data_IF_170097811775
#
_entry.id   IF_170097811775
#
_cell.length_a   1.000
_cell.length_b   1.000
_cell.length_c   1.000
_cell.angle_alpha   90.00
_cell.angle_beta   90.00
_cell.angle_gamma   90.00
#
_symmetry.space_group_name_H-M   'P 1'
#
loop_
_entity.id
_entity.type
_entity.pdbx_description
1 polymer ?
#
# COMPACT_ATOMS: atom_id res chain seq x y z
N UNK A 1 15.38 -8.65 18.48
CA UNK A 1 14.94 -7.82 17.67
C UNK A 1 14.04 -7.23 19.32
N UNK A 2 13.95 -5.46 18.90
CA UNK A 2 12.91 -4.75 19.86
C UNK A 2 12.07 -3.99 18.79
N UNK A 3 10.79 -4.43 18.74
CA UNK A 3 10.17 -3.80 18.04
C UNK A 3 9.21 -2.46 19.10
N UNK A 4 8.73 -1.48 18.55
CA UNK A 4 8.33 -0.86 18.95
C UNK A 4 6.74 -1.08 19.76
N UNK A 5 6.14 -0.63 21.19
CA UNK A 5 5.21 -1.20 21.46
C UNK A 5 3.73 -0.63 20.61
N UNK A 6 4.20 0.62 20.03
CA UNK A 6 3.10 1.33 19.41
C UNK A 6 2.65 0.22 18.11
N UNK A 7 3.74 -0.49 17.75
CA UNK A 7 3.40 -1.11 16.45
C UNK A 7 2.87 -2.61 16.84
N UNK A 8 3.14 -3.25 17.77
CA UNK A 8 2.91 -4.27 18.04
C UNK A 8 0.91 -4.11 18.48
N UNK A 9 0.78 -3.23 19.22
CA UNK A 9 -0.35 -3.04 19.52
C UNK A 9 -1.01 -2.75 18.45
N UNK A 10 -0.52 -2.01 16.99
CA UNK A 10 -1.43 -1.48 16.21
C UNK A 10 -1.83 -2.67 14.93
N UNK A 11 -0.42 -3.96 15.11
CA UNK A 11 -0.97 -5.26 14.76
C UNK A 11 -1.87 -6.01 15.71
N UNK A 12 -2.05 -6.02 16.71
CA UNK A 12 -2.95 -6.48 17.55
C UNK A 12 -4.50 -6.19 17.17
N UNK A 13 -4.84 -4.72 17.08
CA UNK A 13 -5.73 -4.06 17.04
C UNK A 13 -6.65 -4.42 15.11
N UNK A 14 -5.52 -4.58 14.41
CA UNK A 14 -5.74 -4.28 13.09
C UNK A 14 -5.94 -6.27 12.59
N UNK A 15 -4.99 -6.76 12.62
CA UNK A 15 -4.89 -8.26 12.49
C UNK A 15 -5.49 -9.35 13.63
N UNK A 16 -5.74 -8.65 14.93
CA UNK A 16 -6.67 -9.92 16.04
C UNK A 16 -5.46 -10.90 15.97
N UNK A 17 -5.73 -11.97 16.30
CA UNK A 17 -5.48 -13.14 16.33
C UNK A 17 -4.61 -13.35 15.46
N UNK A 18 -4.56 -13.45 14.29
CA UNK A 18 -3.74 -13.39 13.25
C UNK A 18 -2.54 -12.30 13.11
N UNK A 19 -2.23 -11.43 14.22
CA UNK A 19 -1.63 -10.21 14.54
C UNK A 19 -0.63 -10.94 15.45
N UNK A 20 -1.32 -11.42 16.63
CA UNK A 20 -0.98 -12.09 17.85
C UNK A 20 -0.02 -13.34 17.61
N UNK A 21 -0.49 -14.31 16.67
CA UNK A 21 -0.18 -15.58 16.44
C UNK A 21 1.63 -14.74 15.16
N UNK A 22 1.34 -14.06 14.38
CA UNK A 22 2.59 -13.74 13.40
C UNK A 22 3.61 -12.89 14.67
N UNK A 23 3.48 -11.91 15.13
CA UNK A 23 3.89 -11.13 16.15
C UNK A 23 5.31 -12.27 16.66
N UNK A 24 5.50 -13.62 17.11
CA UNK A 24 6.74 -14.23 17.50
C UNK A 24 7.65 -14.79 16.51
N UNK A 25 6.89 -14.91 15.31
CA UNK A 25 7.62 -15.37 14.44
C UNK A 25 8.20 -14.69 13.11
N UNK A 26 8.19 -13.10 13.57
CA UNK A 26 8.53 -12.15 12.72
C UNK A 26 9.88 -12.47 12.58
N UNK A 27 10.98 -12.27 14.04
CA UNK A 27 12.16 -12.49 14.10
C UNK A 27 12.95 -13.65 12.81
N UNK A 28 12.48 -15.05 12.94
CA UNK A 28 12.41 -15.61 12.44
C UNK A 28 12.20 -15.62 10.64
N UNK A 29 10.88 -15.12 10.34
CA UNK A 29 10.81 -14.61 9.23
C UNK A 29 11.72 -13.28 8.21
N UNK A 30 12.50 -12.70 9.09
CA UNK A 30 13.40 -11.56 8.75
C UNK A 30 14.82 -12.49 8.64
N UNK A 31 15.02 -13.17 9.70
CA UNK A 31 16.26 -14.12 9.20
C UNK A 31 16.00 -15.21 7.63
N UNK A 32 15.36 -15.50 7.53
CA UNK A 32 14.78 -16.22 6.33
C UNK A 32 14.64 -15.50 5.28
N UNK A 33 14.66 -14.19 5.30
CA UNK A 33 14.43 -13.13 3.87
C UNK A 33 15.92 -12.81 3.96
N UNK A 34 16.42 -12.32 4.84
CA UNK A 34 17.74 -12.51 4.65
C UNK A 34 19.11 -13.29 3.87
N UNK A 35 18.75 -14.31 4.66
CA UNK A 35 18.68 -16.05 3.97
C UNK A 35 18.67 -16.08 2.25
N UNK A 36 17.70 -15.66 2.18
CA UNK A 36 17.02 -15.79 0.68
C UNK A 36 17.13 -15.29 -0.08
N UNK A 37 17.75 -13.58 0.45
CA UNK A 37 17.92 -12.56 -0.65
C UNK A 37 19.56 -12.24 -0.37
N UNK A 38 19.98 -12.81 0.30
CA UNK A 38 21.32 -12.91 0.62
C UNK A 38 22.12 -11.13 1.32
N UNK A 39 21.53 -10.47 2.50
CA UNK A 39 21.00 -9.70 2.84
C UNK A 39 22.00 -9.22 3.76
N UNK A 40 22.55 -8.47 4.12
CA UNK A 40 23.54 -7.94 5.31
C UNK A 40 22.29 -7.71 6.66
N UNK A 41 22.78 -7.08 7.84
CA UNK A 41 22.03 -6.61 8.81
C UNK A 41 22.28 -5.33 8.72
N UNK A 42 20.68 -5.01 8.31
CA UNK A 42 20.14 -3.81 8.38
C UNK A 42 19.61 -2.53 9.65
N UNK A 43 19.16 -1.96 8.76
CA UNK A 43 18.51 -0.40 9.87
C UNK A 43 17.38 -0.65 9.71
N UNK A 44 17.00 -0.92 11.27
CA UNK A 44 15.08 -0.67 11.31
C UNK A 44 14.41 0.34 11.07
N UNK A 45 13.23 0.79 9.94
CA UNK A 45 12.70 1.81 10.31
C UNK A 45 12.46 2.48 11.04
N UNK A 46 12.59 3.78 12.06
CA UNK A 46 12.02 4.53 12.44
C UNK A 46 10.44 4.79 12.44
N UNK A 47 9.93 4.91 11.12
CA UNK A 47 8.55 4.70 11.02
C UNK A 47 7.74 3.28 10.40
N UNK A 48 7.08 2.87 11.55
CA UNK A 48 6.31 1.42 11.22
C UNK A 48 4.91 1.75 11.58
N UNK A 49 4.00 0.88 10.67
CA UNK A 49 2.55 1.75 10.95
C UNK A 49 2.46 -0.11 10.99
N UNK A 50 1.92 -0.79 10.06
CA UNK A 50 1.47 -2.10 10.13
C UNK A 50 2.62 -3.14 9.35
N UNK A 51 3.28 -2.81 9.29
CA UNK A 51 4.84 -3.59 8.41
C UNK A 51 5.69 -3.96 9.18
N UNK A 52 6.76 -4.27 9.09
CA UNK A 52 7.76 -4.39 9.92
C UNK A 52 8.88 -4.06 8.28
N UNK A 53 9.52 -2.44 8.49
CA UNK A 53 10.55 -2.63 7.52
C UNK A 53 11.92 -2.18 8.24
N UNK A 54 12.98 -2.65 7.22
CA UNK A 54 14.46 -2.74 7.92
C UNK A 54 15.05 -1.96 5.82
N UNK A 55 15.89 -1.17 6.35
CA UNK A 55 17.08 -0.73 5.34
C UNK A 55 18.29 -1.68 5.30
N UNK A 56 18.31 -1.93 4.36
CA UNK A 56 19.54 -3.02 4.06
C UNK A 56 20.46 -3.04 2.79
N UNK A 57 21.59 -4.33 2.36
CA UNK A 57 22.00 -4.09 1.33
C UNK A 57 22.17 -5.84 0.88
N UNK A 58 22.12 -6.14 -0.36
CA UNK A 58 22.49 -7.62 -0.97
C UNK A 58 23.99 -7.71 -0.90
N UNK A 59 24.12 -8.70 -1.26
CA UNK A 59 25.87 -8.97 -1.00
C UNK A 59 26.49 -8.16 -2.68
N UNK A 60 26.26 -7.97 -3.83
CA UNK A 60 26.52 -7.14 -4.04
C UNK A 60 26.30 -5.85 -3.89
N UNK A 61 26.02 -4.91 -2.95
CA UNK A 61 26.29 -3.96 -2.84
C UNK A 61 25.10 -2.72 -2.63
N UNK A 62 24.08 -3.44 -3.29
CA UNK A 62 22.58 -2.62 -3.93
C UNK A 62 22.13 -2.11 -2.22
N UNK A 63 21.95 -1.16 -2.20
CA UNK A 63 20.70 -0.85 -1.26
C UNK A 63 19.35 -1.16 -0.85
N UNK A 64 18.50 -1.96 -0.32
CA UNK A 64 17.62 -2.20 -0.70
C UNK A 64 16.72 -1.98 0.40
N UNK A 65 15.61 -1.80 0.40
CA UNK A 65 14.23 -1.79 1.94
C UNK A 65 13.31 -3.03 1.86
N UNK A 66 13.30 -4.20 3.16
CA UNK A 66 12.96 -5.27 3.41
C UNK A 66 11.69 -4.62 3.80
N UNK A 67 10.40 -5.36 3.36
CA UNK A 67 8.72 -4.77 3.99
C UNK A 67 8.71 -6.15 4.07
N UNK A 68 8.15 -6.42 5.33
CA UNK A 68 7.45 -7.79 5.93
C UNK A 68 6.20 -7.50 6.60
N UNK A 69 5.27 -8.25 6.32
CA UNK A 69 3.38 -8.19 6.78
C UNK A 69 2.79 -9.58 7.24
N UNK A 70 2.03 -8.92 8.23
CA UNK A 70 0.59 -10.25 8.43
C UNK A 70 0.57 -10.23 7.23
N UNK A 71 0.29 -11.63 6.97
CA UNK A 71 -0.30 -12.34 5.28
C UNK A 71 -1.66 -11.53 5.22
N UNK A 72 -1.79 -11.39 4.38
CA UNK A 72 -3.70 -10.55 4.02
C UNK A 72 -3.84 -10.28 2.44
N UNK A 73 -4.68 -9.58 2.29
CA UNK A 73 -5.28 -9.85 0.76
C UNK A 73 -4.63 -8.21 0.56
N UNK A 74 -4.32 -7.49 0.94
CA UNK A 74 -4.22 -6.21 0.58
C UNK A 74 -2.71 -6.24 0.48
N UNK A 75 -1.83 -6.97 1.40
CA UNK A 75 -0.47 -6.62 1.19
C UNK A 75 0.18 -7.92 -0.37
N UNK A 76 -1.11 -8.58 -0.50
CA UNK A 76 -0.87 -9.50 -1.45
C UNK A 76 -1.75 -8.72 -3.08
N UNK A 77 -1.72 -8.21 -2.97
CA UNK A 77 -2.18 -7.09 -4.00
C UNK A 77 -1.41 -5.99 -4.36
N UNK A 78 -0.38 -5.49 -3.47
CA UNK A 78 0.32 -4.44 -3.06
C UNK A 78 1.83 -5.28 -4.30
N UNK A 79 2.42 -6.62 -3.70
CA UNK A 79 3.16 -7.30 -4.55
C UNK A 79 2.54 -7.29 -6.06
N UNK A 80 1.33 -7.52 -6.06
CA UNK A 80 0.92 -7.38 -7.40
C UNK A 80 1.27 -5.90 -8.17
N UNK A 81 0.47 -5.03 -7.89
CA UNK A 81 0.66 -3.54 -8.10
C UNK A 81 2.00 -3.17 -8.51
N UNK A 82 3.11 -3.27 -7.30
CA UNK A 82 4.39 -3.13 -7.74
C UNK A 82 5.04 -3.61 -8.85
N UNK A 83 4.75 -4.93 -9.08
CA UNK A 83 5.06 -5.79 -10.12
C UNK A 83 4.63 -5.15 -11.55
N UNK A 84 3.39 -4.59 -11.55
CA UNK A 84 2.96 -3.77 -12.74
C UNK A 84 3.27 -2.67 -12.96
N UNK A 85 3.72 -1.78 -11.96
CA UNK A 85 4.27 -0.31 -11.92
C UNK A 85 6.02 -0.74 -12.57
N UNK A 86 6.39 -1.56 -12.43
CA UNK A 86 7.54 -2.23 -12.85
C UNK A 86 8.91 -1.15 -12.54
N UNK A 87 8.85 -0.42 -11.55
CA UNK A 87 9.86 0.57 -10.99
C UNK A 87 10.37 2.26 -11.82
N UNK A 88 9.49 2.49 -12.67
CA UNK A 88 8.96 3.53 -13.56
C UNK A 88 8.47 4.81 -12.13
N UNK A 89 7.38 4.42 -11.46
CA UNK A 89 7.01 5.23 -11.35
C UNK A 89 6.26 4.90 -9.48
N UNK A 90 6.84 4.01 -8.59
CA UNK A 90 7.01 3.84 -7.23
C UNK A 90 8.18 3.30 -7.15
N UNK A 91 8.53 2.93 -6.13
CA UNK A 91 9.94 1.93 -5.88
C UNK A 91 9.83 0.55 -6.87
N UNK A 92 10.65 0.21 -7.07
CA UNK A 92 10.84 -1.01 -7.91
C UNK A 92 10.59 -2.25 -7.21
N UNK A 93 10.15 -2.77 -7.19
CA UNK A 93 9.67 -4.06 -6.88
C UNK A 93 11.07 -5.11 -7.34
N UNK A 94 11.93 -5.41 -6.59
CA UNK A 94 12.91 -6.43 -6.73
C UNK A 94 12.69 -7.92 -6.80
N UNK A 95 11.90 -8.15 -5.72
CA UNK A 95 11.23 -10.05 -5.40
C UNK A 95 10.23 -9.80 -3.90
N UNK A 96 9.63 -10.55 -4.13
CA UNK A 96 8.29 -10.99 -3.06
C UNK A 96 9.02 -12.17 -2.94
N UNK A 97 7.96 -12.84 -1.57
CA UNK A 97 7.95 -13.70 -1.37
C UNK A 97 6.31 -13.76 -0.87
N UNK A 98 5.04 -14.32 -1.17
CA UNK A 98 4.02 -14.38 -0.42
C UNK A 98 3.83 -15.36 0.53
N UNK A 99 4.07 -16.20 0.77
CA UNK A 99 4.29 -17.08 2.12
C UNK A 99 4.68 -16.41 3.17
N UNK A 100 5.80 -15.65 3.23
CA UNK A 100 6.69 -14.93 4.34
C UNK A 100 5.83 -13.84 4.34
N UNK A 101 5.44 -12.95 3.43
CA UNK A 101 4.06 -11.66 3.77
C UNK A 101 5.34 -10.75 3.51
N UNK A 102 6.97 -11.08 2.60
CA UNK A 102 7.79 -10.20 2.64
C UNK A 102 7.75 -9.68 1.24
N UNK A 103 8.49 -8.75 0.91
CA UNK A 103 8.15 -7.49 -0.23
C UNK A 103 10.01 -7.31 0.07
N UNK A 104 10.64 -6.95 -1.27
CA UNK A 104 12.15 -6.85 -1.04
C UNK A 104 11.91 -5.39 -2.20
N UNK A 105 12.67 -4.35 -2.19
CA UNK A 105 12.30 -2.77 -2.33
C UNK A 105 13.64 -2.68 -2.99
N UNK A 106 13.31 -1.56 -4.17
CA UNK A 106 14.34 -0.40 -4.46
C UNK A 106 14.48 -0.01 -3.01
N UNK A 107 15.45 0.70 -2.49
CA UNK A 107 15.82 1.99 -1.26
C UNK A 107 16.03 3.24 -2.07
N UNK A 108 14.69 4.21 -2.38
CA UNK A 108 14.97 5.20 -3.13
C UNK A 108 15.88 6.18 -2.29
N UNK A 109 17.25 6.37 -2.84
CA UNK A 109 18.10 7.45 -2.28
C UNK A 109 18.48 8.30 -3.32
N UNK A 110 18.52 9.84 -2.77
CA UNK A 110 17.55 10.61 -2.19
C UNK A 110 16.62 10.71 -1.85
N UNK A 111 15.58 10.23 -1.47
CA UNK A 111 14.07 10.07 -1.02
C UNK A 111 13.65 11.45 -0.37
N UNK A 112 13.50 12.90 -0.84
CA UNK A 112 12.86 13.97 -0.22
C UNK A 112 11.42 14.18 -0.50
N UNK A 113 10.96 14.06 1.42
CA UNK A 113 9.17 13.75 1.38
C UNK A 113 8.83 14.93 0.95
N UNK A 114 7.92 15.17 0.23
CA UNK A 114 7.19 16.20 -0.82
C UNK A 114 6.90 17.37 0.18
N UNK A 115 6.57 16.86 0.94
CA UNK A 115 6.00 17.69 2.88
C UNK A 115 7.43 18.41 2.98
N UNK A 116 8.78 18.16 2.82
CA UNK A 116 9.44 18.76 2.87
C UNK A 116 9.76 20.10 2.67
N UNK A 117 9.03 20.30 1.13
CA UNK A 117 9.26 21.49 0.61
C UNK A 117 8.46 22.38 1.18
N UNK A 118 8.80 23.94 1.45
CA UNK A 118 7.93 24.97 1.66
C UNK A 118 7.01 25.78 1.11
N UNK A 119 7.04 25.18 -0.35
CA UNK A 119 5.76 26.18 -1.33
C UNK A 119 4.69 24.90 -1.27
N UNK A 120 3.63 25.21 -1.07
CA UNK A 120 2.35 24.57 -1.34
C UNK A 120 1.69 24.85 -2.49
N UNK A 121 2.47 25.57 -3.26
CA UNK A 121 1.74 25.35 -5.40
C UNK A 121 2.93 24.49 -5.31
N UNK A 122 3.99 24.15 -5.28
CA UNK A 122 4.92 23.60 -6.22
C UNK A 122 4.79 22.18 -5.40
N UNK A 123 4.47 21.60 -4.35
CA UNK A 123 4.03 20.60 -3.73
C UNK A 123 2.85 20.13 -4.42
N UNK A 124 1.62 21.01 -4.87
CA UNK A 124 0.54 20.52 -5.18
C UNK A 124 0.95 20.20 -6.79
N UNK A 125 1.45 21.34 -7.51
CA UNK A 125 1.97 20.64 -9.08
C UNK A 125 2.38 19.41 -8.77
N UNK A 126 3.56 19.46 -7.96
CA UNK A 126 4.43 17.85 -7.98
C UNK A 126 3.47 16.76 -7.92
N UNK A 127 2.75 16.53 -6.91
CA UNK A 127 1.44 15.26 -6.34
C UNK A 127 0.38 15.40 -7.86
N UNK A 128 0.07 16.72 -8.41
CA UNK A 128 -0.89 16.43 -9.48
C UNK A 128 0.00 15.65 -11.22
N UNK A 129 1.17 16.18 -11.38
CA UNK A 129 1.87 15.30 -12.10
C UNK A 129 1.93 13.68 -11.40
N UNK A 130 2.36 13.75 -10.71
CA UNK A 130 2.95 12.12 -10.17
C UNK A 130 1.09 11.17 -10.38
N UNK A 131 0.27 11.62 -10.16
CA UNK A 131 -1.09 11.37 -9.94
C UNK A 131 -0.89 10.73 -11.38
N UNK A 132 -1.50 11.73 -12.32
CA UNK A 132 -1.44 11.65 -13.99
C UNK A 132 -0.58 10.63 -14.59
N UNK A 133 0.44 10.35 -13.70
CA UNK A 133 1.33 9.57 -14.48
C UNK A 133 1.49 7.88 -14.01
N UNK A 134 0.76 7.70 -12.80
CA UNK A 134 0.48 6.64 -11.90
C UNK A 134 -0.44 6.02 -12.60
N UNK A 135 -0.92 6.57 -13.68
CA UNK A 135 -2.45 5.76 -14.23
C UNK A 135 -2.03 4.99 -15.15
N UNK A 136 -1.62 3.53 -14.93
CA UNK A 136 -0.98 2.61 -15.81
C UNK A 136 -2.02 1.48 -16.30
N UNK A 137 -2.44 0.91 -17.39
CA UNK A 137 -3.39 0.16 -17.83
C UNK A 137 -3.41 -1.25 -17.34
N UNK A 138 -4.13 -1.77 -16.73
CA UNK A 138 -4.26 -2.97 -16.38
C UNK A 138 -4.30 -4.18 -17.32
N UNK A 139 -3.47 -5.05 -17.01
CA UNK A 139 -3.47 -6.48 -18.08
C UNK A 139 -5.11 -7.04 -18.06
N UNK A 140 -5.60 -7.55 -19.51
CA UNK A 140 -6.22 -8.26 -19.40
C UNK A 140 -6.60 -9.27 -18.12
N UNK A 141 -5.89 -9.73 -17.99
CA UNK A 141 -5.69 -10.62 -16.73
C UNK A 141 -5.06 -10.21 -15.59
N UNK A 142 -5.96 -10.37 -14.25
CA UNK A 142 -5.13 -9.50 -12.89
C UNK A 142 -5.77 -10.02 -12.03
N UNK A 143 -5.12 -10.04 -10.74
CA UNK A 143 -6.15 -10.82 -9.94
C UNK A 143 -6.36 -8.99 -8.43
N UNK A 144 -6.41 -7.85 -8.92
CA UNK A 144 -6.78 -6.44 -8.10
C UNK A 144 -7.68 -6.70 -8.24
N UNK A 145 -7.95 -6.02 -7.12
CA UNK A 145 -9.63 -6.01 -6.91
C UNK A 145 -10.31 -4.52 -7.77
N UNK A 146 -11.49 -4.75 -7.92
CA UNK A 146 -12.04 -3.40 -8.71
C UNK A 146 -12.28 -2.42 -7.93
N UNK A 147 -12.10 -1.60 -7.89
CA UNK A 147 -12.26 0.27 -7.29
C UNK A 147 -13.97 0.23 -7.80
N UNK A 148 -14.44 0.47 -8.97
CA UNK A 148 -15.74 0.10 -9.19
C UNK A 148 -16.64 -0.79 -8.57
N UNK A 149 -16.48 -1.99 -8.15
CA UNK A 149 -17.24 -3.12 -7.55
C UNK A 149 -17.47 -2.80 -6.62
N UNK A 150 -15.84 -2.19 -5.39
CA UNK A 150 -15.88 -1.96 -4.40
C UNK A 150 -16.60 -0.69 -3.81
N UNK A 151 -16.79 0.19 -4.82
CA UNK A 151 -18.17 1.54 -4.25
C UNK A 151 -19.32 1.19 -4.45
N UNK A 152 -19.85 0.43 -5.33
CA UNK A 152 -21.01 -0.29 -5.82
C UNK A 152 -21.41 -1.02 -4.27
N UNK A 153 -20.30 -1.61 -3.90
CA UNK A 153 -20.69 -2.44 -2.37
C UNK A 153 -21.04 -1.27 -1.31
N UNK A 154 -19.96 -0.22 -1.13
CA UNK A 154 -20.22 0.38 -0.44
C UNK A 154 -21.73 1.33 -0.62
N UNK A 155 -22.38 1.54 -1.21
CA UNK A 155 -23.42 2.07 -1.69
C UNK A 155 -24.17 1.09 -1.17
N UNK A 156 -24.21 0.41 -1.66
CA UNK A 156 -25.44 -1.44 -1.79
C UNK A 156 -25.35 -1.72 -0.30
N UNK A 157 -24.29 -2.09 0.82
CA UNK A 157 -24.19 -1.66 2.43
C UNK A 157 -24.73 -0.60 2.75
N UNK A 158 -24.30 0.94 1.92
CA UNK A 158 -25.26 2.10 3.07
C UNK A 158 -27.03 1.88 2.80
N UNK A 159 -27.16 1.79 1.31
CA UNK A 159 -28.74 1.39 1.30
C UNK A 159 -29.64 0.82 2.26
N UNK A 160 -29.10 -0.55 2.38
CA UNK A 160 -29.78 -1.95 3.08
C UNK A 160 -29.22 -1.96 4.13
N UNK A 161 -28.51 -1.31 4.62
CA UNK A 161 -28.50 -1.02 6.46
C UNK A 161 -29.05 -0.14 7.23
N UNK A 162 -29.61 -0.40 8.35
CA UNK A 162 -31.02 0.39 8.41
C UNK A 162 -29.95 1.71 9.69
N UNK A 163 -30.02 2.69 9.19
CA UNK A 163 -29.64 4.07 9.43
C UNK A 163 -30.49 4.68 10.49
N UNK A 164 -30.76 4.56 11.76
CA UNK A 164 -32.31 5.42 12.33
C UNK A 164 -31.59 6.58 12.78
N UNK A 165 -30.44 6.83 12.48
CA UNK A 165 -30.23 8.10 13.03
C UNK A 165 -29.52 9.52 11.36
N UNK A 166 -30.22 8.87 9.70
CA UNK A 166 -29.93 9.23 8.85
C UNK A 166 -28.43 9.67 8.86
N UNK A 167 -27.61 9.21 9.55
CA UNK A 167 -26.05 10.16 9.31
C UNK A 167 -25.96 10.42 7.74
N UNK A 168 -26.22 9.08 7.22
CA UNK A 168 -25.75 9.53 5.60
C UNK A 168 -27.37 9.94 5.11
N UNK A 169 -27.17 11.11 4.78
CA UNK A 169 -28.85 12.30 3.79
C UNK A 169 -28.85 11.30 2.17
N UNK A 170 -30.10 11.06 1.95
CA UNK A 170 -30.31 10.22 1.30
C UNK A 170 -29.97 10.91 -0.21
N UNK A 171 -30.29 12.58 -0.17
CA UNK A 171 -29.38 12.90 -1.47
C UNK A 171 -27.88 13.37 -1.69
N UNK A 172 -27.28 12.96 -0.64
CA UNK A 172 -25.94 13.08 -0.54
C UNK A 172 -25.87 11.92 -1.29
N UNK A 173 -26.04 10.53 -1.25
CA UNK A 173 -26.18 9.24 -1.99
C UNK A 173 -25.80 9.44 -3.07
N UNK A 174 -27.74 9.83 -3.52
CA UNK A 174 -27.92 9.89 -5.15
C UNK A 174 -26.82 10.69 -5.59
N UNK A 175 -26.39 11.92 -5.40
CA UNK A 175 -25.57 12.45 -5.66
C UNK A 175 -24.29 12.04 -6.35
N UNK A 176 -23.54 11.44 -5.05
CA UNK A 176 -22.32 10.67 -5.21
C UNK A 176 -22.49 9.37 -6.27
N UNK A 177 -23.16 8.30 -6.20
CA UNK A 177 -23.94 7.96 -7.43
C UNK A 177 -23.96 8.10 -8.74
N UNK A 178 -24.66 9.08 -8.86
CA UNK A 178 -24.68 10.20 -10.05
C UNK A 178 -23.10 10.61 -10.75
N UNK A 179 -22.65 10.62 -9.74
CA UNK A 179 -20.99 11.19 -10.37
C UNK A 179 -20.12 9.99 -10.14
N UNK A 180 -20.22 9.08 -9.18
CA UNK A 180 -19.79 7.48 -9.62
C UNK A 180 -20.26 7.08 -11.15
N UNK A 181 -21.09 7.04 -11.49
CA UNK A 181 -21.93 6.73 -12.72
C UNK A 181 -21.06 7.73 -13.99
N UNK A 182 -20.81 8.66 -13.67
CA UNK A 182 -20.55 9.91 -14.94
C UNK A 182 -19.39 9.67 -15.05
N UNK A 183 -18.34 9.28 -13.85
CA UNK A 183 -17.14 8.90 -14.02
C UNK A 183 -16.67 7.84 -14.86
N UNK A 184 -17.27 6.63 -14.64
CA UNK A 184 -17.52 5.20 -14.98
C UNK A 184 -17.52 5.44 -16.76
N UNK A 185 -18.66 5.97 -17.29
CA UNK A 185 -19.15 6.21 -18.36
C UNK A 185 -17.46 7.21 -18.92
N UNK A 186 -17.21 8.12 -18.77
CA UNK A 186 -16.03 9.06 -19.39
C UNK A 186 -14.60 8.03 -19.05
N UNK A 187 -14.32 7.03 -18.85
CA UNK A 187 -13.38 6.12 -18.27
C UNK A 187 -12.94 5.51 -19.44
N UNK A 188 -11.86 5.45 -20.27
CA UNK A 188 -11.64 4.61 -21.28
C UNK A 188 -10.81 3.63 -21.10
N UNK A 189 -11.17 2.78 -20.23
CA UNK A 189 -10.77 1.28 -19.67
C UNK A 189 -10.27 1.38 -18.34
N UNK A 190 -9.78 0.11 -18.05
CA UNK A 190 -9.25 0.18 -16.48
C UNK A 190 -7.55 0.77 -16.26
N UNK A 191 -7.50 1.28 -14.89
CA UNK A 191 -6.18 1.58 -14.97
C UNK A 191 -5.71 1.13 -13.38
N UNK A 192 -4.54 0.69 -13.11
CA UNK A 192 -4.14 0.58 -11.78
C UNK A 192 -3.87 1.81 -11.01
N UNK A 193 -4.80 1.65 -9.85
CA UNK A 193 -4.71 2.88 -8.74
C UNK A 193 -3.29 2.63 -7.70
N UNK A 194 -3.03 3.57 -7.26
CA UNK A 194 -2.34 3.38 -6.05
C UNK A 194 -2.91 3.05 -4.30
N UNK A 195 -4.34 3.46 -4.92
CA UNK A 195 -5.47 3.37 -3.65
C UNK A 195 -5.10 3.65 -2.13
N UNK A 196 -4.24 4.61 -2.04
CA UNK A 196 -3.78 5.29 -0.56
C UNK A 196 -2.34 6.21 -0.72
N UNK A 197 -2.68 7.01 -1.80
CA UNK A 197 -2.33 8.06 -2.18
C UNK A 197 -2.64 9.27 -1.17
N UNK A 198 -1.60 9.59 -0.03
CA UNK A 198 -1.48 10.70 0.52
C UNK A 198 -0.03 11.67 0.71
N UNK A 199 -0.15 12.55 1.25
CA UNK A 199 1.04 13.85 1.70
C UNK A 199 2.13 13.07 2.14
N UNK A 200 1.86 11.91 3.03
CA UNK A 200 3.40 11.31 4.06
C UNK A 200 3.84 9.94 3.00
N UNK A 201 3.37 9.92 1.81
CA UNK A 201 3.30 9.07 0.94
C UNK A 201 3.73 8.95 -0.57
N UNK A 202 4.21 10.46 -0.86
CA UNK A 202 4.67 10.73 -2.22
C UNK A 202 6.17 11.22 -2.11
#
# INVERSE_FOLDING_TARGET
MHLPSSFIERIHRVFGDDGRAWLPHLPDIVRQCRDKWDLSDGVMSSNMSLNYIEFTMTADGTTVALKIGVPHSELFTEMETLRLYGGSRSARLMDADRALGAILLQHLKPGTILRQLKDNRQETEIAASIISELAVPVPSTHQLPSFSRWVERAFRLTRTTWDLEERMPRDLLDRAEQAFTEILQSSNGDVILHGDLHHDRS
#
